data_IF_533744479374
#
_entry.id   IF_533744479374
#
_cell.length_a   1.000
_cell.length_b   1.000
_cell.length_c   1.000
_cell.angle_alpha   90.00
_cell.angle_beta   90.00
_cell.angle_gamma   90.00
#
_symmetry.space_group_name_H-M   'P 1'
#
loop_
_entity.id
_entity.type
_entity.pdbx_description
1 polymer ?
#
# COMPACT_ATOMS: atom_id res chain seq x y z
N UNK A 1 10.51 9.30 -12.11
CA UNK A 1 9.13 9.69 -11.55
C UNK A 1 8.63 9.48 -10.46
N UNK A 2 8.55 9.40 -9.31
CA UNK A 2 7.69 9.18 -8.59
C UNK A 2 6.41 9.92 -7.68
N UNK A 3 5.68 8.75 -8.18
CA UNK A 3 4.23 9.25 -8.07
C UNK A 3 4.02 8.53 -6.25
N UNK A 4 2.55 9.13 -6.33
CA UNK A 4 1.95 8.10 -4.58
C UNK A 4 0.28 7.61 -4.83
N UNK A 5 0.30 6.88 -4.23
CA UNK A 5 -1.04 6.32 -3.78
C UNK A 5 -1.53 6.12 -3.05
N UNK A 6 -2.52 6.30 -2.52
CA UNK A 6 -3.70 6.00 -1.31
C UNK A 6 -4.82 5.58 -1.86
N UNK A 7 -5.25 4.56 -1.00
CA UNK A 7 -6.92 3.84 -1.43
C UNK A 7 -7.98 4.18 -0.07
N UNK A 8 -9.15 4.59 -0.52
CA UNK A 8 -10.53 4.90 0.56
C UNK A 8 -11.47 5.15 0.38
N UNK A 9 -12.39 5.28 1.13
CA UNK A 9 -14.28 5.01 1.37
C UNK A 9 -14.18 6.64 2.20
N UNK A 10 -15.51 7.15 2.55
CA UNK A 10 -16.39 7.68 2.83
C UNK A 10 -15.53 8.10 4.32
N UNK A 11 -15.18 6.79 5.09
CA UNK A 11 -14.84 6.85 6.29
C UNK A 11 -13.49 6.92 6.73
N UNK A 12 -12.83 6.74 5.77
CA UNK A 12 -11.39 7.38 5.98
C UNK A 12 -11.17 8.61 5.30
N UNK A 13 -12.05 9.42 5.00
CA UNK A 13 -11.90 10.59 4.31
C UNK A 13 -10.49 11.35 4.87
N UNK A 14 -11.37 12.10 6.58
CA UNK A 14 -9.95 12.35 7.57
C UNK A 14 -9.03 12.50 7.50
N UNK A 15 -8.41 10.70 7.49
CA UNK A 15 -7.01 9.80 7.66
C UNK A 15 -6.42 10.37 6.41
N UNK A 16 -7.28 9.98 5.00
CA UNK A 16 -6.49 10.29 3.89
C UNK A 16 -5.53 11.72 3.96
N UNK A 17 -6.70 12.51 3.82
CA UNK A 17 -5.74 14.07 4.21
C UNK A 17 -5.25 14.13 4.81
N UNK A 18 -4.86 13.60 6.15
CA UNK A 18 -3.99 13.57 7.42
C UNK A 18 -2.66 13.19 6.96
N UNK A 19 -2.81 11.81 6.12
CA UNK A 19 -1.79 11.37 5.83
C UNK A 19 -1.34 12.07 4.41
N UNK A 20 -1.98 12.43 3.53
CA UNK A 20 -1.17 13.37 2.28
C UNK A 20 -0.68 14.72 3.08
N UNK A 21 -1.07 14.80 3.88
CA UNK A 21 -0.18 16.34 4.70
C UNK A 21 0.71 16.06 5.61
N UNK A 22 0.88 14.93 5.92
CA UNK A 22 1.98 14.24 6.74
C UNK A 22 3.29 14.15 5.28
N UNK A 23 2.83 13.72 4.47
CA UNK A 23 3.90 13.38 3.27
C UNK A 23 4.20 14.89 2.88
N UNK A 24 3.54 15.57 2.41
CA UNK A 24 3.64 16.79 1.81
C UNK A 24 4.79 17.70 2.79
N UNK A 25 4.55 17.76 4.47
CA UNK A 25 5.36 18.40 5.03
C UNK A 25 7.01 17.53 5.01
N UNK A 26 6.67 16.31 4.41
CA UNK A 26 8.41 15.65 5.29
C UNK A 26 8.56 14.71 3.93
N UNK A 27 8.34 15.49 2.62
CA UNK A 27 9.16 15.08 1.45
C UNK A 27 9.18 16.23 0.55
N UNK A 28 10.64 16.52 0.21
CA UNK A 28 11.27 17.87 -0.48
C UNK A 28 11.77 17.84 -1.96
N UNK A 29 12.33 16.06 -2.26
CA UNK A 29 12.46 15.92 -3.47
C UNK A 29 11.93 16.17 -4.83
N UNK A 30 11.81 16.87 -5.45
CA UNK A 30 10.77 17.36 -6.51
C UNK A 30 9.44 17.07 -6.43
N UNK A 31 8.80 17.33 -5.37
CA UNK A 31 7.62 16.89 -5.21
C UNK A 31 6.80 17.37 -5.34
N UNK A 32 6.82 18.66 -6.62
CA UNK A 32 6.52 19.67 -7.06
C UNK A 32 5.76 18.87 -8.56
N UNK A 33 6.59 17.74 -9.00
CA UNK A 33 6.30 16.91 -10.28
C UNK A 33 5.76 15.62 -10.05
N UNK A 34 5.37 15.28 -8.85
CA UNK A 34 4.80 13.83 -8.04
C UNK A 34 3.50 14.36 -8.31
N UNK A 35 2.32 13.11 -8.71
CA UNK A 35 1.20 13.15 -8.59
C UNK A 35 0.37 12.37 -7.55
N UNK A 36 -0.03 12.70 -6.93
CA UNK A 36 -0.91 12.00 -5.76
C UNK A 36 -1.90 11.22 -6.11
N UNK A 37 -1.84 10.15 -6.24
CA UNK A 37 -3.34 8.97 -7.01
C UNK A 37 -4.12 8.52 -5.24
N UNK A 38 -5.80 9.06 -5.68
CA UNK A 38 -6.87 8.57 -4.51
C UNK A 38 -7.75 8.20 -4.76
N UNK A 39 -7.60 6.61 -5.21
CA UNK A 39 -8.51 5.60 -5.15
C UNK A 39 -9.66 5.44 -4.62
N UNK A 40 -10.64 5.52 -5.09
CA UNK A 40 -11.61 6.29 -3.96
C UNK A 40 -13.13 5.81 -4.18
N UNK A 41 -14.09 5.06 -3.32
CA UNK A 41 -14.59 4.32 -3.57
C UNK A 41 -16.27 5.37 -3.98
N UNK A 42 -16.39 6.28 -3.34
CA UNK A 42 -17.06 7.66 -2.97
C UNK A 42 -16.14 8.69 -3.25
N UNK A 43 -16.02 9.02 -4.42
CA UNK A 43 -15.20 9.87 -5.16
C UNK A 43 -15.77 11.46 -4.64
N UNK A 44 -17.07 11.99 -4.82
CA UNK A 44 -17.85 13.23 -4.13
C UNK A 44 -17.82 13.27 -2.65
N UNK A 45 -17.48 12.26 -2.27
CA UNK A 45 -17.41 12.64 -0.71
C UNK A 45 -16.02 13.20 -0.21
N UNK A 46 -15.39 12.98 -0.96
CA UNK A 46 -13.32 13.27 -0.70
C UNK A 46 -13.10 14.12 -1.12
N UNK A 47 -13.96 14.56 -2.42
CA UNK A 47 -13.31 16.38 -3.16
C UNK A 47 -14.04 17.16 -2.64
N UNK A 48 -14.81 17.20 -0.83
CA UNK A 48 -14.91 18.48 -0.56
C UNK A 48 -13.81 18.39 0.81
N UNK A 49 -12.94 17.30 0.66
CA UNK A 49 -11.80 17.34 1.83
C UNK A 49 -10.23 18.00 0.84
N UNK A 50 -11.09 18.36 -0.49
CA UNK A 50 -9.52 18.66 -1.10
C UNK A 50 -9.15 19.97 -0.77
N UNK A 51 -9.61 20.92 -0.04
CA UNK A 51 -9.70 22.11 0.48
C UNK A 51 -8.37 22.21 1.74
N UNK A 52 -8.59 20.98 2.27
CA UNK A 52 -7.85 20.92 3.50
C UNK A 52 -6.13 20.24 3.47
N UNK A 53 -6.19 20.10 2.00
CA UNK A 53 -4.98 19.19 1.68
C UNK A 53 -3.82 20.25 1.11
N UNK A 54 -2.62 19.87 1.57
CA UNK A 54 -1.21 21.10 1.03
C UNK A 54 -1.06 20.67 -0.03
N UNK A 55 -1.08 20.20 -1.02
CA UNK A 55 -0.63 19.72 -2.49
C UNK A 55 -1.62 19.58 -3.03
N UNK A 56 -0.96 20.50 -4.55
CA UNK A 56 -2.05 20.72 -5.48
C UNK A 56 -2.36 19.45 -6.56
N UNK A 57 -1.38 19.14 -6.67
CA UNK A 57 -1.59 17.40 -7.53
C UNK A 57 -2.03 16.48 -7.11
N UNK A 58 -3.44 16.29 -6.86
CA UNK A 58 -4.34 15.18 -6.10
C UNK A 58 -5.14 15.35 -7.19
N UNK A 59 -4.97 13.58 -7.75
CA UNK A 59 -5.86 13.01 -8.58
C UNK A 59 -6.51 12.26 -7.93
N UNK A 60 -8.06 12.24 -8.02
CA UNK A 60 -9.07 11.41 -7.72
C UNK A 60 -10.01 10.52 -8.59
N UNK A 61 -9.74 9.32 -8.57
CA UNK A 61 -9.89 7.74 -8.94
C UNK A 61 -11.19 6.90 -8.79
N UNK A 62 -12.02 6.91 -9.25
CA UNK A 62 -13.58 6.40 -8.82
C UNK A 62 -12.97 4.51 -9.23
N UNK A 63 -13.18 4.30 -8.25
CA UNK A 63 -13.13 2.82 -8.55
C UNK A 63 -13.96 1.75 -8.85
N UNK A 64 -14.15 1.55 -10.15
CA UNK A 64 -15.15 1.03 -11.15
C UNK A 64 -16.28 -0.44 -10.50
N UNK A 65 -16.92 -0.77 -10.23
CA UNK A 65 -17.66 -1.72 -10.30
C UNK A 65 -17.81 -3.09 -10.99
N UNK A 66 -17.55 -2.32 -12.22
CA UNK A 66 -17.27 -3.37 -13.24
C UNK A 66 -16.60 -4.99 -13.04
N UNK A 67 -15.55 -4.67 -12.01
CA UNK A 67 -14.92 -6.04 -11.71
C UNK A 67 -14.77 -6.98 -10.72
N UNK A 68 -15.79 -7.65 -11.70
CA UNK A 68 -16.75 -8.80 -11.14
C UNK A 68 -15.72 -10.20 -9.49
N UNK A 69 -14.44 -10.16 -9.72
CA UNK A 69 -13.91 -10.20 -8.98
C UNK A 69 -14.34 -9.94 -7.79
N UNK A 70 -14.37 -8.89 -7.34
CA UNK A 70 -14.71 -8.47 -5.67
C UNK A 70 -16.10 -9.32 -5.41
N UNK A 71 -16.82 -9.70 -6.20
CA UNK A 71 -18.45 -10.36 -5.99
C UNK A 71 -18.11 -11.51 -4.90
N UNK A 72 -17.63 -12.21 -4.55
CA UNK A 72 -16.69 -12.99 -4.11
C UNK A 72 -16.17 -13.46 -2.92
N UNK A 73 -15.72 -12.03 -2.39
CA UNK A 73 -14.98 -11.51 -1.34
C UNK A 73 -16.53 -11.69 0.16
N UNK A 74 -16.33 -12.89 0.66
CA UNK A 74 -17.30 -13.07 1.82
C UNK A 74 -16.53 -12.53 2.73
N UNK A 75 -16.05 -10.69 3.21
CA UNK A 75 -15.61 -10.19 4.66
C UNK A 75 -16.88 -9.26 5.33
N UNK A 76 -17.07 -9.80 6.57
CA UNK A 76 -18.07 -9.20 6.80
C UNK A 76 -17.44 -7.78 7.72
N UNK A 77 -16.30 -7.37 7.84
CA UNK A 77 -15.72 -6.73 8.55
C UNK A 77 -14.78 -5.34 8.16
N UNK A 78 -14.23 -5.87 6.99
CA UNK A 78 -13.61 -4.74 5.98
C UNK A 78 -14.07 -4.92 4.28
N UNK A 79 -13.60 -3.18 4.32
CA UNK A 79 -14.40 -2.44 3.13
C UNK A 79 -13.71 -3.32 1.53
N UNK A 80 -14.07 -3.86 0.66
CA UNK A 80 -13.19 -4.46 -0.39
C UNK A 80 -12.64 -3.31 -0.60
N UNK A 81 -12.21 -1.89 -0.72
CA UNK A 81 -11.38 -1.07 -0.99
C UNK A 81 -10.17 -1.69 -0.50
N UNK A 82 -9.64 -2.33 0.08
CA UNK A 82 -8.32 -3.20 0.19
C UNK A 82 -8.01 -3.79 -0.93
N UNK A 83 -8.90 -4.39 -1.63
CA UNK A 83 -8.75 -5.11 -2.61
C UNK A 83 -8.59 -3.66 -4.17
N UNK A 84 -8.55 -2.75 -4.05
CA UNK A 84 -8.50 -2.31 -5.06
C UNK A 84 -7.01 -1.56 -5.62
N UNK A 85 -5.99 -1.71 -4.92
CA UNK A 85 -4.90 -1.99 -5.46
C UNK A 85 -4.12 -3.39 -6.12
N UNK A 86 -5.30 -4.45 -6.48
CA UNK A 86 -5.04 -5.26 -7.12
C UNK A 86 -5.17 -5.17 -8.65
N UNK A 87 -5.91 -3.26 -8.44
CA UNK A 87 -6.20 -3.31 -10.36
C UNK A 87 -5.41 -1.91 -10.45
N UNK A 88 -4.39 -1.33 -10.69
CA UNK A 88 -3.45 -0.78 -10.48
C UNK A 88 -2.98 -0.28 -12.22
N UNK A 89 -3.10 -1.57 -13.10
CA UNK A 89 -3.01 -1.33 -14.28
C UNK A 89 -4.53 -1.11 -15.00
N UNK A 90 -5.67 -1.14 -14.53
CA UNK A 90 -6.56 -0.96 -14.88
C UNK A 90 -7.32 0.85 -14.75
N UNK A 91 -6.33 1.59 -13.05
CA UNK A 91 -6.82 2.21 -12.95
C UNK A 91 -6.10 3.41 -13.43
N UNK A 92 -4.91 3.46 -13.18
CA UNK A 92 -4.02 4.23 -13.62
C UNK A 92 -3.45 4.30 -14.90
N UNK A 93 -2.76 5.03 -15.94
CA UNK A 93 -1.94 4.90 -16.86
C UNK A 93 -0.79 5.52 -17.15
N UNK A 94 -0.01 4.69 -16.13
CA UNK A 94 1.03 4.78 -15.95
C UNK A 94 2.01 3.81 -16.17
N UNK A 95 3.06 4.01 -17.58
CA UNK A 95 3.84 3.14 -18.04
C UNK A 95 4.96 3.15 -17.52
N UNK A 96 5.62 3.25 -16.67
CA UNK A 96 7.08 3.41 -16.02
C UNK A 96 7.05 4.29 -15.07
N UNK A 97 8.49 4.12 -14.22
CA UNK A 97 8.55 4.72 -12.81
C UNK A 97 8.22 4.29 -11.90
N UNK A 98 7.76 4.64 -10.21
CA UNK A 98 7.78 4.41 -9.22
C UNK A 98 6.24 4.93 -8.87
N UNK A 99 5.57 3.94 -8.03
CA UNK A 99 4.68 4.59 -7.42
C UNK A 99 4.87 3.70 -6.14
N UNK A 100 4.60 4.78 -4.90
CA UNK A 100 4.84 4.35 -3.79
C UNK A 100 3.10 4.89 -3.08
N UNK A 101 2.85 3.37 -2.94
CA UNK A 101 1.68 3.09 -1.86
C UNK A 101 1.63 3.35 -0.63
N UNK A 102 0.87 3.58 0.43
CA UNK A 102 0.78 3.63 1.84
C UNK A 102 -0.82 4.05 1.85
N UNK A 103 -1.05 3.36 3.37
CA UNK A 103 -1.85 2.81 4.05
C UNK A 103 -2.84 4.49 4.49
N UNK A 104 -3.90 4.52 4.39
CA UNK A 104 -4.51 6.52 4.99
C UNK A 104 -4.18 6.48 6.73
N UNK A 105 -4.34 5.29 7.16
CA UNK A 105 -3.42 5.27 8.79
C UNK A 105 -1.96 5.38 9.10
N UNK A 106 -1.22 5.58 7.82
CA UNK A 106 0.20 5.48 7.97
C UNK A 106 0.41 7.52 7.67
N UNK A 107 1.33 7.57 8.73
CA UNK A 107 1.44 9.25 8.58
C UNK A 107 2.99 9.17 8.82
N UNK A 108 3.91 10.30 7.70
CA UNK A 108 4.91 10.07 7.70
C UNK A 108 5.54 11.31 9.09
N UNK A 109 6.65 11.21 9.50
CA UNK A 109 7.19 11.83 11.02
C UNK A 109 8.27 12.31 11.14
N UNK A 110 8.88 12.33 9.61
CA UNK A 110 10.34 13.16 9.55
C UNK A 110 10.59 12.81 7.81
N UNK A 111 11.40 13.47 7.59
CA UNK A 111 11.96 13.67 5.87
C UNK A 111 12.24 12.39 5.23
N UNK A 112 11.20 12.10 4.43
CA UNK A 112 11.34 10.96 3.47
C UNK A 112 12.51 10.78 2.45
N UNK A 113 12.83 12.09 1.85
CA UNK A 113 13.06 12.44 0.83
C UNK A 113 14.57 11.38 -0.03
N UNK A 114 15.54 11.37 1.28
CA UNK A 114 16.54 10.68 0.88
C UNK A 114 16.51 9.43 1.15
N UNK A 115 15.82 8.83 1.59
CA UNK A 115 15.18 7.58 1.94
C UNK A 115 14.50 6.86 0.72
N UNK A 116 13.61 7.37 -0.07
CA UNK A 116 13.09 6.71 -0.93
C UNK A 116 13.75 7.33 -2.27
N UNK A 117 14.52 8.66 -2.52
CA UNK A 117 15.70 8.44 -3.48
C UNK A 117 16.57 7.20 -3.44
N UNK A 118 17.31 7.08 -2.49
CA UNK A 118 17.97 5.71 -2.30
C UNK A 118 17.57 4.10 -2.74
N UNK A 119 16.07 4.09 -1.93
CA UNK A 119 15.13 3.09 -2.16
C UNK A 119 15.18 2.53 -3.80
N UNK A 120 15.13 3.93 -4.41
CA UNK A 120 14.39 3.67 -6.10
C UNK A 120 15.64 3.48 -6.53
N UNK A 121 16.77 4.57 -6.26
CA UNK A 121 17.80 4.11 -7.16
C UNK A 121 18.18 2.58 -7.03
N UNK A 122 18.47 1.95 -5.67
CA UNK A 122 18.70 0.37 -5.71
C UNK A 122 17.26 -0.23 -6.30
N UNK A 123 16.16 -0.06 -6.42
CA UNK A 123 15.35 -0.96 -7.00
C UNK A 123 15.13 -0.74 -8.57
N UNK A 124 15.75 0.35 -9.15
CA UNK A 124 15.73 0.79 -10.58
C UNK A 124 16.51 -0.26 -11.20
N UNK A 125 18.07 -0.15 -10.43
CA UNK A 125 19.41 -0.92 -10.81
C UNK A 125 19.12 -2.32 -10.48
N UNK A 126 18.64 -2.98 -9.94
CA UNK A 126 18.45 -4.06 -9.74
C UNK A 126 17.12 -4.82 -10.47
N UNK A 127 16.01 -4.19 -11.21
CA UNK A 127 14.86 -4.41 -11.40
C UNK A 127 14.09 -5.33 -10.55
N UNK A 128 13.94 -4.46 -9.02
CA UNK A 128 13.54 -4.94 -7.86
C UNK A 128 11.52 -4.55 -8.09
N UNK A 129 11.24 -5.43 -8.32
CA UNK A 129 9.62 -5.90 -8.57
C UNK A 129 8.52 -4.71 -7.59
N UNK A 130 9.02 -5.00 -6.13
CA UNK A 130 8.56 -4.37 -4.99
C UNK A 130 9.43 -3.98 -4.09
N UNK A 131 9.43 -2.64 -3.47
CA UNK A 131 10.33 -2.50 -2.18
C UNK A 131 9.08 -2.75 -0.93
N UNK A 132 9.44 -3.35 0.16
CA UNK A 132 8.18 -2.89 1.15
C UNK A 132 8.76 -3.58 2.59
N UNK A 133 8.32 -3.35 3.72
CA UNK A 133 8.85 -4.09 4.97
C UNK A 133 8.79 -5.26 5.38
N UNK A 134 9.65 -6.03 5.86
CA UNK A 134 9.25 -7.88 6.28
C UNK A 134 8.62 -7.45 7.56
N UNK A 135 7.27 -8.46 7.57
CA UNK A 135 6.55 -8.70 8.74
C UNK A 135 6.79 -10.14 9.22
N UNK A 136 7.18 -10.35 10.46
CA UNK A 136 7.31 -11.67 10.69
C UNK A 136 6.04 -12.12 11.80
N UNK A 137 5.06 -12.52 10.73
CA UNK A 137 3.93 -12.94 11.17
C UNK A 137 4.48 -14.99 10.46
N UNK A 138 4.72 -15.57 9.94
CA UNK A 138 4.81 -16.42 9.47
C UNK A 138 5.41 -17.32 11.08
N UNK A 139 5.13 -18.36 12.06
CA UNK A 139 5.30 -19.02 12.88
C UNK A 139 4.34 -20.60 12.69
N UNK A 140 4.89 -21.26 13.22
CA UNK A 140 4.35 -23.07 13.53
C UNK A 140 2.76 -22.52 13.81
N UNK A 141 2.15 -21.83 14.69
CA UNK A 141 0.46 -21.73 15.14
C UNK A 141 -0.24 -21.48 13.15
N UNK A 142 0.50 -21.12 12.42
CA UNK A 142 -0.10 -20.56 11.54
C UNK A 142 0.66 -21.15 9.97
N UNK A 143 1.27 -22.26 9.91
CA UNK A 143 1.96 -22.74 8.94
C UNK A 143 1.40 -23.26 7.77
N UNK A 144 0.01 -23.93 8.55
CA UNK A 144 -0.80 -24.77 7.93
C UNK A 144 -1.66 -23.56 7.00
N UNK A 145 -1.78 -22.67 6.85
CA UNK A 145 -2.64 -21.25 6.38
C UNK A 145 -1.29 -20.87 5.26
N UNK A 146 -0.15 -20.86 5.33
CA UNK A 146 0.59 -20.34 4.68
C UNK A 146 0.86 -20.81 3.51
N UNK A 147 0.42 -22.65 3.82
CA UNK A 147 0.79 -23.51 2.99
C UNK A 147 -0.02 -23.66 2.03
N UNK A 148 -1.54 -23.67 2.29
CA UNK A 148 -3.15 -23.49 1.91
C UNK A 148 -2.42 -22.33 1.00
N UNK A 149 -1.57 -20.93 0.96
CA UNK A 149 -1.66 -20.08 -0.13
C UNK A 149 -0.50 -20.14 -0.98
N UNK A 150 0.16 -21.65 -0.87
CA UNK A 150 1.09 -22.12 -1.39
C UNK A 150 2.41 -20.90 -1.11
N UNK A 151 2.43 -20.45 0.05
CA UNK A 151 4.00 -19.93 0.32
C UNK A 151 4.75 -21.12 0.17
N UNK A 152 5.92 -20.47 0.01
CA UNK A 152 6.99 -20.88 0.42
C UNK A 152 7.65 -20.46 1.14
N UNK A 153 8.33 -20.92 2.40
CA UNK A 153 8.97 -20.60 3.34
C UNK A 153 9.98 -19.10 2.82
N UNK A 154 9.73 -17.90 2.75
CA UNK A 154 10.09 -17.07 1.65
C UNK A 154 9.50 -15.74 3.01
N UNK A 155 10.30 -14.37 2.86
CA UNK A 155 9.98 -13.65 3.66
C UNK A 155 8.80 -12.93 3.47
N UNK A 156 8.08 -12.69 4.00
CA UNK A 156 6.74 -12.06 4.14
C UNK A 156 6.53 -10.61 4.61
N UNK A 157 5.79 -9.88 4.04
CA UNK A 157 5.85 -8.21 3.97
C UNK A 157 4.83 -7.33 4.50
N UNK A 158 4.84 -6.40 5.06
CA UNK A 158 3.37 -5.52 5.52
C UNK A 158 3.17 -4.50 3.87
N UNK A 159 1.53 -4.98 3.66
CA UNK A 159 1.16 -4.05 2.71
C UNK A 159 0.57 -2.41 3.07
N UNK A 160 0.76 -1.90 3.98
CA UNK A 160 0.67 -0.84 4.34
C UNK A 160 1.64 0.37 3.95
N UNK A 161 2.67 -0.16 3.60
CA UNK A 161 3.66 0.76 2.67
C UNK A 161 4.42 0.01 1.61
N UNK A 162 4.16 0.35 0.42
CA UNK A 162 4.54 -0.56 -0.81
C UNK A 162 5.31 0.53 -2.06
N UNK A 163 6.74 0.38 -2.16
CA UNK A 163 7.48 0.76 -3.52
C UNK A 163 7.09 0.35 -4.76
N UNK A 164 6.13 0.59 -6.00
CA UNK A 164 6.19 -0.57 -7.02
C UNK A 164 7.30 -0.41 -7.78
N UNK A 165 7.97 -0.98 -8.89
CA UNK A 165 8.68 -0.47 -9.85
C UNK A 165 7.88 -0.70 -11.21
N UNK A 166 7.49 0.26 -11.72
CA UNK A 166 5.76 -0.28 -12.21
C UNK A 166 6.21 -0.43 -13.57
N UNK A 167 7.46 -0.14 -14.41
CA UNK A 167 8.26 -0.73 -15.36
C UNK A 167 8.37 -2.67 -15.59
N UNK A 168 8.86 -2.84 -14.27
CA UNK A 168 8.91 -4.11 -13.92
C UNK A 168 7.64 -4.84 -13.66
N UNK A 169 6.86 -4.50 -13.03
CA UNK A 169 5.19 -4.64 -12.58
C UNK A 169 4.77 -4.96 -13.95
N UNK A 170 4.74 -4.22 -14.89
CA UNK A 170 4.15 -4.40 -16.21
C UNK A 170 5.01 -5.40 -17.02
N UNK A 171 5.88 -5.63 -16.89
CA UNK A 171 6.50 -6.19 -17.54
C UNK A 171 6.03 -7.95 -17.27
N UNK A 172 6.02 -8.52 -16.08
CA UNK A 172 5.62 -9.30 -15.60
C UNK A 172 4.11 -9.83 -15.57
N UNK A 173 3.56 -8.79 -15.89
CA UNK A 173 2.14 -8.46 -15.76
C UNK A 173 1.37 -8.52 -13.88
N UNK A 174 2.41 -8.35 -13.09
CA UNK A 174 2.02 -8.54 -11.85
C UNK A 174 0.38 -8.39 -11.75
N UNK A 175 -0.11 -7.29 -11.95
CA UNK A 175 -1.90 -6.65 -11.34
C UNK A 175 -2.47 -8.37 -11.83
N UNK A 176 -2.22 -8.38 -13.62
CA UNK A 176 -3.35 -9.29 -13.52
C UNK A 176 -2.89 -10.57 -12.73
N UNK A 177 -1.42 -11.01 -12.63
CA UNK A 177 -1.73 -12.40 -11.75
C UNK A 177 -1.88 -12.31 -10.42
N UNK A 178 -2.07 -10.91 -9.47
CA UNK A 178 -2.59 -11.02 -8.52
C UNK A 178 -4.49 -11.12 -8.77
N UNK A 179 -4.67 -10.52 -9.33
CA UNK A 179 -6.15 -10.60 -9.98
C UNK A 179 -6.54 -12.42 -10.18
N UNK A 180 -5.65 -13.59 -11.04
CA UNK A 180 -5.85 -14.63 -10.97
C UNK A 180 -5.50 -14.81 -9.72
N UNK A 181 -4.59 -14.84 -8.77
CA UNK A 181 -4.48 -15.75 -7.79
C UNK A 181 -5.75 -15.23 -6.68
N UNK A 182 -6.45 -13.97 -6.54
CA UNK A 182 -7.41 -14.00 -5.94
C UNK A 182 -8.70 -14.74 -6.52
N UNK A 183 -8.62 -14.93 -7.52
CA UNK A 183 -9.87 -15.89 -7.84
C UNK A 183 -9.53 -17.70 -7.73
N UNK A 184 -8.13 -17.58 -7.58
CA UNK A 184 -8.01 -19.33 -7.56
C UNK A 184 -8.25 -19.37 -5.55
N UNK A 185 -8.32 -19.03 -5.01
CA UNK A 185 -8.73 -18.77 -3.67
C UNK A 185 -10.23 -19.01 -3.38
N UNK A 186 -10.11 -20.13 -3.01
CA UNK A 186 -11.76 -20.58 -2.36
C UNK A 186 -11.77 -20.66 -1.03
N UNK A 187 -11.04 -19.71 0.00
CA UNK A 187 -10.82 -20.28 1.55
C UNK A 187 -11.06 -18.30 1.96
N UNK A 188 -11.02 -18.34 3.37
CA UNK A 188 -11.15 -16.61 3.66
C UNK A 188 -9.26 -16.50 3.98
N UNK A 189 -9.22 -15.49 3.42
CA UNK A 189 -7.86 -14.77 3.71
C UNK A 189 -7.96 -14.13 5.18
N UNK A 190 -6.61 -14.29 5.89
CA UNK A 190 -6.21 -13.57 7.50
C UNK A 190 -5.72 -12.41 7.22
N UNK A 191 -5.10 -11.85 6.16
CA UNK A 191 -4.50 -10.48 5.79
C UNK A 191 -4.88 -9.99 4.29
N UNK A 192 -6.00 -10.73 4.22
CA UNK A 192 -6.80 -9.81 2.65
C UNK A 192 -6.05 -9.73 1.63
N UNK A 193 -5.69 -8.67 1.12
CA UNK A 193 -4.67 -8.29 -0.08
C UNK A 193 -3.46 -8.45 0.13
N UNK A 194 -2.91 -8.11 1.40
CA UNK A 194 -1.68 -9.00 2.05
C UNK A 194 -1.22 -9.93 1.47
N UNK A 195 -2.33 -11.21 1.87
CA UNK A 195 -1.88 -12.64 1.50
C UNK A 195 -1.62 -12.66 -0.23
N UNK A 196 -2.50 -12.02 -0.70
CA UNK A 196 -2.67 -12.44 -2.20
C UNK A 196 -1.27 -11.71 -3.01
N UNK A 197 -1.04 -9.86 -2.46
CA UNK A 197 0.17 -10.04 -3.08
C UNK A 197 1.81 -10.26 -2.31
N UNK A 198 1.91 -10.93 -0.98
CA UNK A 198 2.62 -12.23 -0.50
C UNK A 198 2.66 -13.43 -1.53
N UNK A 199 1.63 -13.88 -1.98
CA UNK A 199 1.85 -14.94 -2.82
C UNK A 199 2.03 -15.57 -3.79
N UNK A 200 1.75 -14.01 -4.75
CA UNK A 200 2.55 -13.51 -6.28
C UNK A 200 3.77 -13.56 -6.06
N UNK A 201 4.12 -12.30 -4.69
CA UNK A 201 5.23 -12.15 -4.97
C UNK A 201 6.71 -12.34 -4.68
N UNK A 202 6.11 -13.20 -3.62
CA UNK A 202 6.43 -14.82 -3.00
C UNK A 202 7.89 -14.57 -2.66
N UNK A 203 8.14 -13.62 -1.72
CA UNK A 203 9.67 -13.25 -0.72
C UNK A 203 10.50 -12.78 -2.18
N UNK A 204 9.96 -12.08 -3.44
CA UNK A 204 11.20 -11.19 -4.77
C UNK A 204 10.60 -9.78 -4.18
N UNK A 205 11.37 -9.44 -3.40
CA UNK A 205 10.93 -8.37 -2.41
C UNK A 205 12.30 -7.44 -2.20
N UNK A 206 12.40 -6.25 -2.40
CA UNK A 206 13.51 -5.84 -1.97
C UNK A 206 13.17 -5.19 0.01
N UNK A 207 14.04 -5.53 0.57
CA UNK A 207 13.45 -5.24 2.04
C UNK A 207 13.70 -3.63 2.12
N UNK A 208 12.67 -3.23 3.02
CA UNK A 208 13.20 -1.65 2.97
C UNK A 208 13.07 -1.78 4.43
N UNK A 209 13.87 -0.46 5.17
CA UNK A 209 13.86 -0.29 6.80
C UNK A 209 12.61 -0.26 6.99
N UNK A 210 12.66 -0.94 8.36
CA UNK A 210 11.25 -0.84 9.44
C UNK A 210 10.49 0.59 9.76
N UNK A 211 11.82 2.00 9.87
CA UNK A 211 11.21 2.67 9.81
C UNK A 211 10.36 3.64 9.02
N UNK A 212 9.71 2.96 7.77
CA UNK A 212 9.11 3.88 7.46
C UNK A 212 8.04 3.20 7.22
N UNK A 213 7.41 2.32 7.76
CA UNK A 213 6.51 1.58 8.30
C UNK A 213 6.06 1.08 9.60
N UNK A 214 6.56 1.42 10.90
CA UNK A 214 6.71 1.63 12.31
C UNK A 214 5.62 1.18 12.94
N UNK A 215 4.99 0.24 12.84
CA UNK A 215 3.53 -0.39 13.55
C UNK A 215 3.53 0.35 15.08
N UNK A 216 2.67 1.47 15.34
CA UNK A 216 1.78 1.91 16.78
C UNK A 216 0.52 1.00 16.90
N UNK A 217 0.31 0.72 17.88
CA UNK A 217 -0.87 0.38 18.68
C UNK A 217 -1.02 1.51 19.56
N UNK A 218 -2.68 1.70 19.39
CA UNK A 218 -2.67 3.25 20.51
C UNK A 218 -2.87 2.71 22.03
N UNK A 219 -3.08 1.73 22.06
CA UNK A 219 -3.26 1.11 23.49
C UNK A 219 -1.83 1.06 24.06
N UNK A 220 -0.92 1.21 23.46
CA UNK A 220 0.67 1.32 23.83
C UNK A 220 1.46 2.52 23.79
N UNK A 221 1.05 4.03 24.47
CA UNK A 221 1.37 5.38 23.96
C UNK A 221 2.75 5.37 23.88
N UNK A 222 3.49 4.24 24.89
CA UNK A 222 4.99 4.72 25.14
C UNK A 222 5.78 4.35 24.23
N UNK A 223 5.36 4.05 22.93
CA UNK A 223 6.29 2.73 21.85
C UNK A 223 6.31 4.02 20.67
N UNK A 224 6.56 5.18 20.22
CA UNK A 224 6.67 5.97 19.41
C UNK A 224 8.56 6.29 18.78
N UNK A 225 8.88 5.77 18.38
CA UNK A 225 10.37 5.89 17.96
C UNK A 225 10.22 6.62 17.53
N UNK A 226 10.94 7.87 17.87
CA UNK A 226 11.43 9.71 17.49
C UNK A 226 12.50 9.33 16.37
N UNK A 227 12.71 8.03 15.89
CA UNK A 227 13.83 8.10 14.51
C UNK A 227 12.88 7.77 13.25
N UNK A 228 11.22 6.92 13.75
CA UNK A 228 10.30 6.44 12.94
C UNK A 228 10.14 7.54 11.68
N UNK A 229 10.58 6.88 10.27
CA UNK A 229 10.30 7.97 9.31
C UNK A 229 8.96 7.98 9.20
N UNK A 230 8.14 6.91 9.28
CA UNK A 230 6.57 6.88 9.24
C UNK A 230 5.83 5.83 10.40
N UNK A 231 4.91 6.71 10.83
CA UNK A 231 4.40 5.66 11.80
C UNK A 231 2.79 4.92 11.17
N UNK A 232 2.65 3.93 11.33
CA UNK A 232 1.70 3.23 10.91
C UNK A 232 0.02 2.67 12.25
N UNK A 233 -0.51 3.12 12.08
CA UNK A 233 -1.64 2.63 13.19
C UNK A 233 -2.66 1.36 12.91
N UNK A 234 -1.68 -0.01 13.17
CA UNK A 234 -2.14 -1.34 13.11
C UNK A 234 -3.47 -1.46 13.98
N UNK A 235 -4.51 -2.13 13.67
CA UNK A 235 -5.27 -2.54 14.38
C UNK A 235 -6.78 -1.94 14.56
N UNK A 236 -7.76 -2.11 15.21
CA UNK A 236 -8.73 -1.41 15.30
C UNK A 236 -9.21 0.00 15.97
N UNK A 237 -7.79 0.10 16.88
CA UNK A 237 -8.05 1.82 17.55
C UNK A 237 -7.20 2.77 16.31
N UNK A 238 -8.21 3.43 15.21
CA UNK A 238 -7.36 4.32 14.25
C UNK A 238 -7.31 5.76 15.06
N UNK A 239 -6.41 6.87 15.13
CA UNK A 239 -6.90 7.46 14.74
C UNK A 239 -7.92 8.59 13.84
#
# INVERSE_FOLDING_TARGET
MINFLLIGDKNYNLQLVNSINSLADNFNLNFSESTIYVIHKNPNSFKRYLKYINYERVEIIKFKKEYKVLNNIKSSHLSEVTYYRLFLDKLLDIKEGFLVYFDADLYFMNDVSQFLDSSIKYMDENNQIVGAVKEDIITDLNMEYFQKLQFKDTPYFNAGFIIFNIKVCNKIELFKNLRTKLQEISFDLKYWDQDILNSVINGEFYQLDEKINTGVDLTNKNQINNNALAIHYKGKNKP
#
